data_IF_659786449248
#
_entry.id   IF_659786449248
#
_cell.length_a   1.000
_cell.length_b   1.000
_cell.length_c   1.000
_cell.angle_alpha   90.00
_cell.angle_beta   90.00
_cell.angle_gamma   90.00
#
_symmetry.space_group_name_H-M   'P 1'
#
loop_
_entity.id
_entity.type
_entity.pdbx_description
1 polymer ?
#
# COMPACT_ATOMS: atom_id res chain seq x y z
N UNK A 1 3.65 38.65 -22.56
CA UNK A 1 4.56 37.96 -23.36
C UNK A 1 3.92 36.10 -22.81
N UNK A 2 3.05 35.58 -23.01
CA UNK A 2 3.01 34.74 -22.72
C UNK A 2 4.23 33.05 -22.87
N UNK A 3 5.02 33.30 -21.86
CA UNK A 3 5.98 32.06 -22.00
C UNK A 3 4.67 30.78 -22.15
N UNK A 4 5.28 30.47 -23.40
CA UNK A 4 5.25 29.08 -24.03
C UNK A 4 5.92 28.12 -23.45
N UNK A 5 4.74 27.79 -21.59
CA UNK A 5 5.42 26.39 -21.22
C UNK A 5 5.96 25.14 -21.92
N UNK A 6 7.49 24.60 -21.46
CA UNK A 6 7.63 23.70 -22.04
C UNK A 6 6.80 22.72 -21.56
N UNK A 7 6.45 21.89 -22.15
CA UNK A 7 5.25 20.41 -22.03
C UNK A 7 6.31 19.64 -20.87
N UNK A 8 6.31 19.41 -19.66
CA UNK A 8 6.71 18.84 -18.47
C UNK A 8 7.15 17.11 -18.61
N UNK A 9 6.13 16.75 -19.39
CA UNK A 9 6.57 15.29 -20.24
C UNK A 9 6.70 15.43 -21.43
N UNK A 10 7.67 16.13 -22.04
CA UNK A 10 8.40 16.20 -23.09
C UNK A 10 9.55 15.00 -23.42
N UNK A 11 10.17 14.65 -21.90
CA UNK A 11 11.20 13.98 -21.63
C UNK A 11 10.74 12.79 -20.86
N UNK A 12 9.60 11.93 -20.93
CA UNK A 12 8.97 11.04 -20.39
C UNK A 12 9.75 9.53 -21.03
N UNK A 13 10.31 9.04 -20.33
CA UNK A 13 10.66 7.68 -20.67
C UNK A 13 10.41 6.18 -19.55
N UNK A 14 10.46 5.11 -20.63
CA UNK A 14 10.09 3.62 -19.84
C UNK A 14 11.75 3.79 -18.78
N UNK A 15 11.42 3.67 -18.09
CA UNK A 15 12.12 3.65 -16.68
C UNK A 15 12.65 1.63 -16.79
N UNK A 16 11.93 1.08 -16.62
CA UNK A 16 11.53 -0.15 -16.29
C UNK A 16 10.51 -1.09 -17.19
N UNK A 17 10.99 -2.60 -17.48
CA UNK A 17 10.14 -3.41 -18.24
C UNK A 17 10.01 -4.63 -17.62
N UNK A 18 8.82 -5.06 -16.33
CA UNK A 18 8.39 -6.12 -15.73
C UNK A 18 7.42 -7.28 -16.70
N UNK A 19 8.04 -8.28 -17.17
CA UNK A 19 7.29 -9.30 -17.61
C UNK A 19 6.12 -9.75 -16.90
N UNK A 20 4.95 -9.30 -17.54
CA UNK A 20 3.62 -10.08 -16.83
C UNK A 20 3.80 -11.65 -16.72
N UNK A 21 3.78 -12.41 -16.04
CA UNK A 21 3.56 -13.62 -15.41
C UNK A 21 2.42 -14.26 -16.58
N UNK A 22 1.14 -13.20 -16.76
CA UNK A 22 0.36 -13.63 -17.69
C UNK A 22 -0.14 -12.80 -18.56
N UNK A 23 0.00 -13.03 -19.60
CA UNK A 23 -0.17 -12.64 -20.70
C UNK A 23 -1.78 -11.82 -20.82
N UNK A 24 -2.31 -12.75 -20.61
CA UNK A 24 -4.00 -12.22 -20.56
C UNK A 24 -4.75 -12.12 -19.63
N UNK A 25 -4.15 -12.35 -18.25
CA UNK A 25 -4.80 -11.88 -16.87
C UNK A 25 -3.35 -10.81 -15.81
N UNK A 26 -3.06 -9.57 -16.68
CA UNK A 26 -2.34 -8.85 -15.98
C UNK A 26 -2.74 -8.51 -14.21
N UNK A 27 -1.90 -8.56 -13.26
CA UNK A 27 -2.54 -7.98 -12.14
C UNK A 27 -2.90 -6.54 -12.63
N UNK A 28 -3.42 -6.21 -11.24
CA UNK A 28 -4.48 -4.95 -11.09
C UNK A 28 -2.84 -4.40 -10.40
N UNK A 29 -2.97 -2.73 -10.49
CA UNK A 29 -1.68 -2.16 -10.00
C UNK A 29 -2.18 -0.59 -9.38
N UNK A 30 -2.53 -0.12 -8.00
CA UNK A 30 -2.61 0.78 -7.75
C UNK A 30 -1.59 1.70 -7.39
N UNK A 31 -0.57 1.36 -6.66
CA UNK A 31 0.23 2.12 -5.71
C UNK A 31 2.01 0.86 -6.26
N UNK A 32 3.11 1.86 -5.57
CA UNK A 32 4.20 1.43 -5.76
C UNK A 32 5.14 1.68 -4.72
N UNK A 33 5.90 1.31 -3.81
CA UNK A 33 6.88 1.65 -3.22
C UNK A 33 8.11 2.09 -3.65
N UNK A 34 8.64 3.38 -3.43
CA UNK A 34 10.12 3.94 -3.67
C UNK A 34 11.02 3.73 -2.59
N UNK A 35 12.15 3.90 -2.77
CA UNK A 35 13.36 3.78 -1.46
C UNK A 35 14.12 5.20 -2.46
N UNK A 36 14.98 5.39 -1.52
CA UNK A 36 16.72 6.24 -2.05
C UNK A 36 17.38 5.52 -3.82
N UNK A 37 17.54 3.54 -3.78
CA UNK A 37 18.16 3.47 -4.61
C UNK A 37 16.90 2.74 -5.28
N UNK A 38 15.80 1.89 -4.87
CA UNK A 38 15.20 1.00 -5.46
C UNK A 38 13.36 1.31 -5.83
N UNK A 39 12.66 0.84 -6.53
CA UNK A 39 11.31 0.70 -6.55
C UNK A 39 11.06 -0.62 -6.17
N UNK A 40 9.92 -0.48 -5.18
CA UNK A 40 8.70 -2.23 -4.95
C UNK A 40 8.22 -2.45 -5.93
N UNK A 41 7.88 -3.14 -6.49
CA UNK A 41 6.39 -3.54 -7.22
C UNK A 41 5.99 -4.65 -6.99
N UNK A 42 4.50 -4.88 -6.59
CA UNK A 42 4.05 -6.02 -6.05
C UNK A 42 2.74 -6.10 -7.21
N UNK A 43 3.30 -7.66 -7.68
CA UNK A 43 2.45 -8.33 -8.95
C UNK A 43 1.83 -9.46 -7.88
N UNK A 44 0.48 -8.80 -7.64
CA UNK A 44 -0.66 -9.33 -6.77
C UNK A 44 -1.29 -10.37 -7.55
N UNK A 45 -2.46 -11.30 -7.17
CA UNK A 45 -2.92 -12.46 -8.21
C UNK A 45 -4.68 -11.90 -7.56
N UNK A 46 -4.71 -10.11 -8.03
CA UNK A 46 -6.00 -9.51 -8.38
C UNK A 46 -5.40 -8.98 -9.43
N UNK A 47 -6.42 -9.67 -10.71
CA UNK A 47 -5.88 -10.12 -12.23
C UNK A 47 -6.87 -9.49 -12.92
N UNK A 48 -6.83 -8.78 -13.96
CA UNK A 48 -7.92 -8.03 -15.12
C UNK A 48 -7.83 -8.98 -16.08
N UNK A 49 -8.89 -9.59 -16.18
CA UNK A 49 -9.18 -10.10 -17.45
C UNK A 49 -9.43 -9.96 -18.76
N UNK A 50 -8.83 -9.84 -19.68
CA UNK A 50 -8.35 -8.92 -20.63
C UNK A 50 -9.44 -8.92 -21.78
N UNK A 51 -9.82 -10.09 -21.74
CA UNK A 51 -10.75 -10.81 -23.10
C UNK A 51 -11.95 -10.07 -22.32
N UNK A 52 -12.43 -10.19 -21.47
CA UNK A 52 -13.70 -9.73 -20.90
C UNK A 52 -13.79 -8.12 -21.16
N UNK A 53 -12.85 -7.58 -20.83
CA UNK A 53 -12.00 -6.07 -20.86
C UNK A 53 -12.84 -6.10 -22.23
N UNK A 54 -11.57 -6.10 -23.30
CA UNK A 54 -11.89 -6.07 -24.55
C UNK A 54 -13.26 -5.89 -25.45
N UNK A 55 -14.65 -6.74 -24.73
CA UNK A 55 -15.41 -6.99 -24.90
C UNK A 55 -16.68 -6.52 -24.25
N UNK A 56 -16.31 -5.70 -22.80
CA UNK A 56 -16.68 -5.30 -21.88
C UNK A 56 -18.35 -4.45 -22.48
N UNK A 57 -18.03 -3.38 -23.58
CA UNK A 57 -18.72 -2.50 -23.99
C UNK A 57 -19.85 -3.59 -24.79
N UNK A 58 -19.51 -4.18 -25.80
CA UNK A 58 -20.63 -5.09 -26.52
C UNK A 58 -21.55 -5.76 -25.55
N UNK A 59 -20.83 -6.34 -24.00
CA UNK A 59 -21.06 -7.24 -23.33
C UNK A 59 -22.47 -6.12 -22.07
N UNK A 60 -22.53 -5.25 -22.43
CA UNK A 60 -22.67 -4.40 -21.17
C UNK A 60 -22.54 -4.40 -19.67
N UNK A 61 -21.22 -5.16 -19.69
CA UNK A 61 -20.80 -4.95 -18.07
C UNK A 61 -19.59 -4.10 -17.81
N UNK A 62 -19.48 -4.09 -16.63
CA UNK A 62 -18.66 -2.90 -15.99
C UNK A 62 -17.03 -3.43 -15.83
N UNK A 63 -16.74 -2.99 -15.94
CA UNK A 63 -14.57 -2.61 -15.46
C UNK A 63 -14.34 -3.67 -14.33
N UNK A 64 -15.23 -3.20 -13.26
CA UNK A 64 -15.26 -3.95 -12.25
C UNK A 64 -15.64 -5.73 -12.26
N UNK A 65 -16.64 -6.05 -13.09
CA UNK A 65 -16.28 -7.51 -13.36
C UNK A 65 -15.97 -7.91 -14.39
N UNK A 66 -14.64 -7.43 -14.38
CA UNK A 66 -13.44 -7.91 -15.25
C UNK A 66 -12.13 -8.34 -14.79
N UNK A 67 -12.10 -8.18 -12.97
CA UNK A 67 -11.16 -8.18 -12.33
C UNK A 67 -11.80 -9.37 -11.11
N UNK A 68 -10.84 -10.07 -11.10
CA UNK A 68 -10.64 -11.11 -10.51
C UNK A 68 -9.61 -11.82 -9.21
N UNK A 69 -9.92 -12.00 -8.36
CA UNK A 69 -8.59 -12.32 -7.20
C UNK A 69 -8.56 -14.16 -7.13
N UNK A 70 -7.11 -14.41 -7.44
CA UNK A 70 -6.70 -16.07 -7.19
C UNK A 70 -5.96 -16.59 -5.99
N UNK A 71 -6.89 -16.74 -5.57
CA UNK A 71 -6.42 -17.02 -4.19
C UNK A 71 -4.86 -18.36 -3.90
N UNK A 72 -4.85 -18.88 -4.94
CA UNK A 72 -4.26 -20.14 -5.33
C UNK A 72 -2.83 -19.40 -5.39
N UNK A 73 -2.93 -18.44 -6.29
CA UNK A 73 -1.85 -17.63 -6.94
C UNK A 73 -0.77 -16.71 -5.84
N UNK A 74 0.23 -16.77 -5.87
CA UNK A 74 1.71 -16.24 -5.04
C UNK A 74 1.70 -14.11 -5.53
N UNK A 75 1.42 -13.76 -4.07
CA UNK A 75 2.39 -12.08 -4.61
C UNK A 75 3.75 -12.25 -4.94
N UNK A 76 4.16 -11.66 -6.13
CA UNK A 76 5.50 -11.57 -6.44
C UNK A 76 5.92 -9.97 -6.11
N UNK A 77 7.01 -9.95 -5.56
CA UNK A 77 7.62 -8.93 -5.07
C UNK A 77 8.75 -8.21 -5.68
N UNK A 78 8.52 -7.51 -6.86
CA UNK A 78 9.91 -7.16 -7.75
C UNK A 78 10.54 -6.04 -7.22
N UNK A 79 11.75 -6.01 -7.46
CA UNK A 79 12.79 -4.67 -6.24
C UNK A 79 13.24 -3.91 -7.53
N UNK A 80 13.50 -3.08 -8.32
CA UNK A 80 13.68 -2.83 -9.34
C UNK A 80 15.25 -1.60 -8.92
N UNK A 81 16.44 -1.95 -9.24
CA UNK A 81 17.56 -1.27 -8.77
C UNK A 81 17.43 -0.02 -9.42
N UNK A 82 17.56 1.27 -9.13
CA UNK A 82 16.88 2.70 -9.71
C UNK A 82 18.60 3.14 -10.76
N UNK A 83 19.44 2.74 -9.89
CA UNK A 83 20.74 3.32 -10.86
C UNK A 83 20.86 2.40 -11.70
N UNK A 84 20.56 1.20 -11.78
CA UNK A 84 20.93 0.47 -12.98
C UNK A 84 19.85 -0.02 -13.68
N UNK A 85 18.69 0.15 -13.05
CA UNK A 85 17.12 0.34 -14.03
C UNK A 85 17.17 -1.01 -14.30
N UNK A 86 17.19 -1.71 -13.40
CA UNK A 86 17.25 -3.49 -13.60
C UNK A 86 16.43 -3.95 -12.58
N UNK A 87 15.59 -4.57 -12.88
CA UNK A 87 15.00 -6.01 -12.10
C UNK A 87 16.29 -6.44 -11.00
N UNK A 88 16.51 -6.45 -9.59
CA UNK A 88 17.39 -7.77 -9.18
C UNK A 88 16.69 -8.82 -10.06
N UNK A 89 17.63 -9.94 -9.56
CA UNK A 89 17.53 -11.47 -9.75
C UNK A 89 17.29 -12.51 -8.91
N UNK A 90 16.88 -12.30 -7.54
CA UNK A 90 16.32 -12.66 -6.75
C UNK A 90 15.03 -12.48 -6.59
N UNK A 91 14.28 -13.99 -6.80
CA UNK A 91 12.74 -13.71 -7.03
C UNK A 91 11.97 -13.75 -5.40
N UNK A 92 11.36 -12.46 -5.08
CA UNK A 92 10.71 -12.56 -3.86
C UNK A 92 9.28 -13.18 -4.16
N UNK A 93 8.79 -13.66 -3.20
CA UNK A 93 7.16 -13.88 -3.26
C UNK A 93 6.68 -13.95 -1.96
N UNK A 94 4.97 -14.06 -1.95
CA UNK A 94 3.92 -13.90 -0.42
C UNK A 94 3.02 -14.64 -0.54
N UNK A 95 2.86 -14.96 0.21
CA UNK A 95 1.24 -15.27 0.05
C UNK A 95 0.22 -14.49 -0.48
N UNK A 96 -0.98 -15.11 -1.12
CA UNK A 96 -1.85 -13.99 -1.61
C UNK A 96 -2.85 -12.58 -0.48
N UNK A 97 -2.55 -11.68 -1.53
CA UNK A 97 -2.88 -10.52 -0.82
C UNK A 97 -3.22 -9.16 -1.80
N UNK A 98 -4.51 -8.59 -1.63
CA UNK A 98 -4.77 -7.52 -2.46
C UNK A 98 -4.23 -6.40 -1.47
N UNK A 99 -3.30 -5.40 -2.55
CA UNK A 99 -2.83 -4.22 -1.80
C UNK A 99 -3.29 -3.06 -2.92
N UNK A 100 -4.28 -2.36 -2.31
CA UNK A 100 -4.13 -0.75 -2.99
C UNK A 100 -2.92 0.33 -2.37
N UNK A 101 -3.04 0.31 -1.38
CA UNK A 101 -1.53 1.56 -0.74
C UNK A 101 -0.83 1.00 -0.15
N UNK A 102 0.58 1.33 -0.99
CA UNK A 102 2.01 1.55 -0.23
C UNK A 102 1.84 2.43 0.51
N UNK A 103 2.35 2.35 2.14
CA UNK A 103 2.66 3.72 3.17
C UNK A 103 3.42 4.01 2.60
N UNK A 104 4.86 3.32 3.24
CA UNK A 104 6.09 4.18 2.80
C UNK A 104 7.28 2.45 2.28
N UNK A 105 8.60 2.81 1.65
CA UNK A 105 9.69 1.90 1.87
C UNK A 105 10.90 3.07 1.87
N UNK A 106 11.79 1.83 2.51
CA UNK A 106 13.45 2.77 2.64
C UNK A 106 14.12 1.47 3.05
N UNK A 107 15.68 1.96 3.07
CA UNK A 107 16.32 1.13 3.22
C UNK A 107 16.80 1.43 4.57
N UNK A 108 17.35 -0.22 5.26
CA UNK A 108 18.15 -0.40 6.85
C UNK A 108 19.43 -0.90 6.67
N UNK A 109 20.31 -0.64 6.57
CA UNK A 109 21.46 -1.84 6.46
C UNK A 109 21.33 -2.84 5.08
N UNK A 110 21.54 -3.65 4.89
CA UNK A 110 21.22 -4.46 3.47
C UNK A 110 19.91 -5.19 3.18
N UNK A 111 18.74 -4.23 3.68
CA UNK A 111 17.69 -4.80 3.61
C UNK A 111 16.85 -3.44 3.04
N UNK A 112 15.53 -3.80 2.57
CA UNK A 112 14.77 -2.66 1.94
C UNK A 112 13.25 -3.31 2.91
N UNK A 113 12.93 -2.22 3.53
CA UNK A 113 11.50 -2.33 4.24
C UNK A 113 10.83 -1.76 3.88
N UNK A 114 9.44 -2.57 3.36
CA UNK A 114 8.01 -1.55 2.74
C UNK A 114 6.81 -1.79 3.56
N UNK A 115 6.26 -0.69 3.71
CA UNK A 115 4.94 -1.15 4.80
C UNK A 115 3.49 -0.72 3.64
N UNK A 116 2.50 -1.96 3.57
CA UNK A 116 1.55 -1.67 2.64
C UNK A 116 0.15 -1.94 3.56
N UNK A 117 -0.88 -1.64 3.20
CA UNK A 117 -2.35 -2.09 3.55
C UNK A 117 -2.81 -3.40 2.72
N UNK A 118 -3.06 -4.20 3.37
CA UNK A 118 -3.32 -5.28 2.34
C UNK A 118 -4.39 -6.22 3.14
N UNK A 119 -5.29 -7.06 2.28
CA UNK A 119 -6.43 -7.68 2.63
C UNK A 119 -6.22 -9.04 2.05
N UNK A 120 -7.27 -9.67 2.40
CA UNK A 120 -6.80 -11.05 2.98
C UNK A 120 -7.88 -11.78 0.98
N UNK A 121 -8.59 -10.74 0.93
CA UNK A 121 -9.18 -11.03 -0.51
C UNK A 121 -9.88 -9.33 -1.12
N UNK A 122 -10.40 -9.93 -2.29
CA UNK A 122 -11.34 -8.54 -3.06
C UNK A 122 -12.76 -7.87 -2.75
N UNK A 123 -12.53 -8.72 -1.25
CA UNK A 123 -14.23 -8.24 -1.14
C UNK A 123 -14.42 -7.09 -0.97
N UNK A 124 -13.74 -6.43 -0.83
CA UNK A 124 -13.80 -4.76 -0.95
C UNK A 124 -14.36 -4.27 -1.65
N UNK A 125 -14.21 -4.39 -2.57
CA UNK A 125 -14.36 -3.99 -4.20
C UNK A 125 -15.94 -4.19 -4.32
N UNK A 126 -17.02 -4.96 -3.63
CA UNK A 126 -18.33 -5.54 -3.74
C UNK A 126 -18.89 -4.17 -2.88
N UNK A 127 -18.27 -4.18 -1.73
CA UNK A 127 -18.73 -3.22 -0.61
C UNK A 127 -18.66 -1.60 -1.39
N UNK A 128 -17.85 -1.19 -1.88
CA UNK A 128 -18.04 0.36 -3.07
C UNK A 128 -19.40 0.42 -3.71
N UNK A 129 -20.02 -0.97 -3.83
CA UNK A 129 -21.25 -0.69 -5.16
C UNK A 129 -22.15 -0.04 -4.16
N UNK A 130 -22.51 1.30 -4.80
CA UNK A 130 -23.47 1.80 -4.21
C UNK A 130 -25.02 1.17 -3.78
N UNK A 131 -25.14 0.44 -4.46
CA UNK A 131 -26.49 -0.46 -4.27
C UNK A 131 -26.28 -0.89 -2.76
N UNK A 132 -25.36 -0.89 -1.75
CA UNK A 132 -25.47 -1.44 -0.57
C UNK A 132 -25.22 -0.71 -0.02
N UNK A 133 -25.65 1.26 -0.13
CA UNK A 133 -25.91 2.28 0.89
C UNK A 133 -27.86 2.39 0.26
N UNK A 134 -28.19 1.22 1.27
CA UNK A 134 -29.43 1.08 1.13
C UNK A 134 -29.85 1.04 3.41
N UNK A 135 -31.24 0.43 3.30
CA UNK A 135 -31.30 0.33 4.65
C UNK A 135 -30.69 -0.48 5.18
N UNK A 136 -30.00 -1.83 4.67
CA UNK A 136 -29.38 -3.21 5.04
C UNK A 136 -27.86 -2.81 5.23
N UNK A 137 -27.48 -1.70 4.93
CA UNK A 137 -25.98 -1.12 4.74
C UNK A 137 -25.39 -2.25 5.79
N UNK A 138 -25.63 -1.68 7.09
CA UNK A 138 -24.55 -2.81 8.13
C UNK A 138 -24.26 -3.85 7.42
N UNK A 139 -25.06 -4.31 7.76
CA UNK A 139 -25.23 -5.73 7.09
C UNK A 139 -24.41 -6.52 5.35
N UNK A 140 -24.67 -5.51 4.63
CA UNK A 140 -24.09 -5.22 3.62
C UNK A 140 -22.65 -5.05 3.00
N UNK A 141 -22.10 -4.15 4.17
CA UNK A 141 -20.96 -3.37 4.41
C UNK A 141 -19.60 -4.19 5.32
N UNK A 142 -19.97 -5.38 5.92
CA UNK A 142 -19.36 -6.20 6.51
C UNK A 142 -18.03 -6.64 6.20
N UNK A 143 -17.03 -5.78 6.53
CA UNK A 143 -15.94 -6.56 6.30
C UNK A 143 -15.65 -7.71 6.38
N UNK A 144 -15.41 -8.70 5.13
CA UNK A 144 -15.01 -9.75 5.90
C UNK A 144 -13.35 -10.22 5.52
N UNK A 145 -13.14 -9.10 4.77
CA UNK A 145 -11.18 -8.84 5.16
C UNK A 145 -11.10 -7.43 5.61
N UNK A 146 -10.52 -7.48 7.15
CA UNK A 146 -10.17 -6.41 7.66
C UNK A 146 -8.79 -5.92 6.67
N UNK A 147 -8.26 -4.29 6.67
CA UNK A 147 -7.41 -4.30 6.05
C UNK A 147 -5.86 -4.03 7.28
N UNK A 148 -5.07 -4.33 6.81
CA UNK A 148 -4.07 -4.91 7.18
C UNK A 148 -2.60 -4.62 6.96
N UNK A 149 -2.17 -3.23 8.31
CA UNK A 149 -0.88 -2.63 7.84
C UNK A 149 0.39 -3.50 7.92
N UNK A 150 0.74 -4.35 7.18
CA UNK A 150 2.29 -5.43 6.96
C UNK A 150 2.94 -4.37 6.57
N UNK A 151 4.38 -4.65 7.24
CA UNK A 151 5.89 -4.63 7.20
C UNK A 151 6.57 -5.83 6.61
N UNK A 152 7.18 -5.55 5.17
CA UNK A 152 7.84 -6.44 4.49
C UNK A 152 8.94 -6.18 5.14
N UNK A 153 10.11 -6.94 5.08
CA UNK A 153 11.07 -6.85 4.63
C UNK A 153 12.16 -7.88 3.47
N UNK A 154 12.98 -6.99 2.71
CA UNK A 154 13.49 -7.92 1.67
C UNK A 154 15.22 -7.78 1.65
N UNK A 155 15.73 -8.70 1.42
CA UNK A 155 17.18 -8.63 1.36
C UNK A 155 17.77 -7.87 0.25
N UNK A 156 18.82 -7.36 0.33
CA UNK A 156 19.06 -6.79 -1.03
C UNK A 156 20.87 -8.11 -1.54
N UNK A 157 21.39 -8.39 -0.63
CA UNK A 157 21.83 -10.01 -1.13
C UNK A 157 21.83 -10.78 -0.84
N UNK A 158 21.66 -11.78 -1.31
CA UNK A 158 21.47 -13.12 -1.17
C UNK A 158 22.72 -14.06 -0.81
N UNK A 159 22.93 -14.44 0.20
CA UNK A 159 24.31 -15.36 0.29
C UNK A 159 23.35 -16.75 -0.32
N UNK A 160 24.07 -16.77 -1.42
CA UNK A 160 24.08 -18.68 -1.71
C UNK A 160 24.30 -19.88 -1.61
N UNK A 161 24.97 -19.48 -0.15
CA UNK A 161 25.55 -20.47 0.44
C UNK A 161 24.46 -20.89 1.99
N UNK A 162 23.49 -19.78 2.18
CA UNK A 162 22.92 -19.95 3.54
C UNK A 162 21.61 -20.84 3.36
N UNK A 163 21.42 -21.55 4.24
CA UNK A 163 20.71 -22.85 4.32
C UNK A 163 19.06 -22.94 3.79
N UNK A 164 18.76 -23.77 3.16
CA UNK A 164 16.91 -23.51 2.69
C UNK A 164 16.70 -23.93 3.89
N UNK A 165 15.17 -22.79 4.24
CA UNK A 165 14.19 -22.43 5.03
C UNK A 165 15.08 -21.47 6.62
N UNK A 166 16.43 -20.51 5.87
CA UNK A 166 17.32 -19.80 6.82
C UNK A 166 16.66 -18.23 6.61
N UNK A 167 15.78 -17.65 7.93
CA UNK A 167 16.07 -16.15 7.63
C UNK A 167 17.02 -15.28 7.41
N UNK A 168 16.93 -14.69 6.03
CA UNK A 168 17.56 -13.70 5.33
C UNK A 168 17.60 -12.09 6.59
N UNK A 169 16.90 -12.01 7.15
CA UNK A 169 16.86 -10.44 7.62
C UNK A 169 17.34 -10.72 8.85
N UNK A 170 18.27 -10.20 9.42
CA UNK A 170 19.11 -9.72 10.34
C UNK A 170 18.63 -8.30 11.33
N UNK A 171 17.96 -7.49 10.88
CA UNK A 171 17.94 -6.16 10.92
C UNK A 171 16.91 -5.86 12.81
N UNK A 172 17.45 -5.63 13.62
CA UNK A 172 16.25 -5.77 14.78
C UNK A 172 15.54 -4.70 14.79
N UNK A 173 14.74 -4.31 13.85
CA UNK A 173 13.90 -3.05 13.28
C UNK A 173 12.51 -3.46 13.11
N UNK A 174 12.65 -4.84 12.91
CA UNK A 174 11.43 -5.91 12.41
C UNK A 174 11.06 -7.28 12.76
N UNK A 175 10.42 -7.69 12.68
CA UNK A 175 10.10 -9.12 13.15
C UNK A 175 9.50 -9.29 11.75
N UNK A 176 9.50 -9.03 10.74
CA UNK A 176 9.36 -9.69 9.12
C UNK A 176 10.62 -10.81 8.69
N UNK A 177 10.24 -11.62 8.41
CA UNK A 177 11.62 -12.41 7.67
C UNK A 177 11.18 -12.93 6.30
N UNK A 178 12.90 -13.53 6.06
CA UNK A 178 12.64 -14.33 4.57
C UNK A 178 13.38 -15.06 4.23
N UNK A 179 12.67 -15.56 4.13
CA UNK A 179 13.18 -17.30 3.95
C UNK A 179 13.74 -17.91 2.79
N UNK A 180 15.25 -18.39 3.15
CA UNK A 180 15.68 -19.10 1.77
C UNK A 180 14.97 -20.07 1.12
N UNK A 181 14.66 -20.26 0.01
CA UNK A 181 14.07 -21.06 -1.08
C UNK A 181 15.20 -21.78 -2.07
N UNK A 182 15.27 -22.83 -2.66
CA UNK A 182 15.52 -23.21 -3.95
C UNK A 182 15.37 -22.56 -4.99
N UNK A 183 16.12 -22.71 -6.13
CA UNK A 183 15.98 -22.10 -7.37
C UNK A 183 16.14 -20.38 -6.83
N UNK A 184 16.67 -19.85 -5.91
CA UNK A 184 17.26 -18.36 -5.73
C UNK A 184 15.73 -17.55 -5.81
N UNK A 185 14.63 -18.10 -5.02
CA UNK A 185 13.52 -17.72 -4.24
C UNK A 185 13.56 -17.39 -2.93
N UNK A 186 12.43 -16.36 -2.43
CA UNK A 186 12.53 -16.26 -1.42
C UNK A 186 11.44 -15.84 -0.69
N UNK A 187 10.89 -16.57 -0.02
CA UNK A 187 9.46 -16.59 0.95
C UNK A 187 9.49 -15.72 1.92
N UNK A 188 9.04 -14.05 1.50
CA UNK A 188 8.87 -12.96 2.44
C UNK A 188 7.45 -13.44 3.72
N UNK A 189 7.60 -13.34 4.34
CA UNK A 189 6.87 -13.35 5.53
C UNK A 189 6.66 -12.12 6.16
N UNK A 190 6.09 -11.52 6.29
CA UNK A 190 5.11 -9.95 6.89
C UNK A 190 5.42 -9.76 8.11
N UNK A 191 5.80 -8.77 9.05
CA UNK A 191 5.09 -8.18 10.46
C UNK A 191 4.01 -7.61 10.23
N UNK A 192 2.19 -8.35 11.08
CA UNK A 192 1.72 -7.07 11.08
C UNK A 192 1.49 -6.25 12.13
N UNK A 193 1.25 -4.81 11.66
CA UNK A 193 1.62 -3.71 12.74
C UNK A 193 0.53 -3.59 13.02
N UNK A 194 -0.72 -3.35 12.26
CA UNK A 194 -2.46 -2.86 12.77
C UNK A 194 -3.15 -3.62 11.48
N UNK A 195 -4.46 -3.55 12.70
CA UNK A 195 -5.68 -3.94 11.61
C UNK A 195 -6.85 -3.29 11.54
N UNK A 196 -7.63 -2.91 10.66
CA UNK A 196 -8.45 -1.60 10.45
C UNK A 196 -8.15 -0.64 10.30
N UNK A 197 -7.14 -0.15 9.20
CA UNK A 197 -6.25 0.90 8.81
C UNK A 197 -6.35 0.97 7.39
N UNK A 198 -6.54 2.36 6.63
CA UNK A 198 -6.84 2.55 5.05
C UNK A 198 -6.62 4.15 4.67
N UNK A 199 -6.15 4.33 3.66
CA UNK A 199 -6.10 5.90 3.49
C UNK A 199 -4.71 6.08 4.37
N UNK A 200 -3.40 5.42 3.65
CA UNK A 200 -2.46 5.71 5.04
C UNK A 200 -1.73 6.83 4.10
N UNK A 201 -1.27 7.76 5.27
CA UNK A 201 -0.46 8.77 5.07
C UNK A 201 0.46 9.01 5.68
N UNK A 202 1.72 9.91 5.66
CA UNK A 202 3.07 10.20 6.16
C UNK A 202 3.52 11.76 6.12
N UNK A 203 4.51 12.24 7.06
CA UNK A 203 4.93 12.90 6.75
C UNK A 203 5.88 12.71 5.44
N UNK A 204 5.30 13.11 4.22
CA UNK A 204 6.03 12.98 2.81
C UNK A 204 7.56 13.50 2.61
N UNK A 205 8.21 14.15 3.77
CA UNK A 205 9.24 14.76 3.82
C UNK A 205 10.40 13.18 3.84
N UNK A 206 9.65 12.23 4.52
CA UNK A 206 10.28 10.58 4.69
C UNK A 206 9.70 9.66 4.10
N UNK A 207 9.41 10.08 2.82
CA UNK A 207 8.71 8.89 1.48
C UNK A 207 10.41 8.99 1.25
N UNK A 208 10.37 6.91 0.91
CA UNK A 208 11.78 6.98 1.08
C UNK A 208 12.93 6.91 1.82
N UNK A 209 12.35 6.97 3.29
CA UNK A 209 13.57 6.82 4.12
C UNK A 209 12.80 6.69 5.83
N UNK A 210 13.90 6.23 6.47
CA UNK A 210 13.36 5.77 7.35
C UNK A 210 12.35 6.80 8.46
N UNK A 211 11.63 6.43 9.02
CA UNK A 211 10.15 7.08 9.63
C UNK A 211 9.61 6.61 10.61
N UNK A 212 8.43 7.00 11.10
CA UNK A 212 8.47 6.74 12.68
C UNK A 212 6.30 6.33 12.61
N UNK A 213 5.67 7.88 11.91
CA UNK A 213 3.94 7.91 11.54
C UNK A 213 3.69 7.35 10.53
N UNK A 214 2.05 6.75 10.63
CA UNK A 214 1.23 6.75 10.09
C UNK A 214 0.13 7.05 10.21
N UNK A 215 -0.40 8.64 9.25
CA UNK A 215 -1.66 8.59 9.56
C UNK A 215 -2.46 7.80 8.88
N UNK A 216 -3.94 7.57 9.16
CA UNK A 216 -4.59 7.16 8.50
C UNK A 216 -6.30 6.82 8.78
N UNK A 217 -7.14 6.45 8.09
CA UNK A 217 -8.84 6.80 8.59
C UNK A 217 -8.80 4.69 9.07
N UNK A 218 -9.50 4.85 10.53
CA UNK A 218 -9.69 3.68 10.82
C UNK A 218 -11.37 2.88 10.13
N UNK A 219 -11.04 1.89 9.78
CA UNK A 219 -12.06 1.00 8.97
C UNK A 219 -11.72 -0.22 9.97
N UNK A 220 -12.89 -0.37 11.12
CA UNK A 220 -13.05 -1.45 11.65
C UNK A 220 -14.09 -2.92 11.24
N UNK A 221 -15.26 -2.58 10.91
CA UNK A 221 -16.47 -3.79 10.40
C UNK A 221 -17.32 -2.83 9.55
N UNK A 222 -16.77 -1.73 8.96
CA UNK A 222 -17.47 -1.05 7.60
C UNK A 222 -16.49 -0.08 6.51
N UNK A 223 -16.76 -0.14 5.52
CA UNK A 223 -16.11 0.67 4.63
C UNK A 223 -16.06 1.85 5.16
N UNK A 224 -16.48 2.41 5.78
CA UNK A 224 -17.29 3.71 6.28
C UNK A 224 -16.11 3.66 7.18
N UNK A 225 -15.31 5.06 7.11
CA UNK A 225 -14.07 5.31 8.46
C UNK A 225 -14.65 6.31 9.39
N UNK A 226 -14.58 6.34 10.45
CA UNK A 226 -15.44 6.81 11.86
C UNK A 226 -14.39 7.55 12.83
N UNK A 227 -13.29 7.09 12.09
CA UNK A 227 -12.08 7.52 13.24
C UNK A 227 -10.61 8.07 12.29
N UNK A 228 -9.91 8.73 12.93
CA UNK A 228 -8.64 9.32 12.44
C UNK A 228 -7.43 8.52 13.51
N UNK A 229 -6.48 7.73 12.92
CA UNK A 229 -5.46 7.19 13.77
C UNK A 229 -4.22 7.82 13.11
N UNK A 230 -3.31 8.16 14.59
CA UNK A 230 -1.42 8.29 14.50
C UNK A 230 -1.52 7.03 15.08
N UNK A 231 -1.03 6.05 14.31
CA UNK A 231 -0.25 5.02 14.28
C UNK A 231 1.58 5.12 14.36
N UNK A 232 2.30 4.80 16.14
CA UNK A 232 3.96 5.09 15.95
C UNK A 232 3.93 3.27 15.61
N UNK A 233 5.34 3.24 14.69
CA UNK A 233 5.52 2.07 14.43
C UNK A 233 6.79 1.54 15.11
N UNK A 234 6.99 2.11 15.73
CA UNK A 234 8.46 1.89 16.47
C UNK A 234 7.99 1.75 17.75
N UNK A 235 6.95 2.36 18.44
CA UNK A 235 6.28 1.59 20.25
C UNK A 235 4.98 0.63 20.18
N UNK A 236 4.54 1.07 18.69
CA UNK A 236 3.63 0.33 18.18
C UNK A 236 1.75 0.85 19.05
N UNK A 237 1.79 1.80 19.58
CA UNK A 237 0.79 2.68 20.33
C UNK A 237 0.03 3.33 19.41
N UNK A 238 -1.07 3.83 19.25
CA UNK A 238 -1.82 4.52 18.39
C UNK A 238 -2.50 5.59 19.40
N UNK A 239 -2.66 6.97 18.91
CA UNK A 239 -3.76 8.10 19.25
C UNK A 239 -4.79 7.84 18.29
N UNK A 240 -5.96 8.13 18.41
CA UNK A 240 -7.22 8.08 17.76
C UNK A 240 -8.06 9.56 17.61
N UNK A 241 -8.74 9.72 16.87
CA UNK A 241 -9.24 11.12 16.97
C UNK A 241 -11.19 10.57 16.21
N UNK A 242 -12.03 10.36 17.30
CA UNK A 242 -13.70 10.76 16.39
C UNK A 242 -14.25 11.63 17.23
N UNK A 243 -15.49 12.04 16.41
CA UNK A 243 -17.22 12.79 16.61
C UNK A 243 -17.86 12.46 16.61
N UNK A 244 -19.05 12.06 17.39
CA UNK A 244 -20.34 11.93 16.94
C UNK A 244 -20.80 11.74 15.58
N UNK A 245 -21.39 11.51 15.11
CA UNK A 245 -22.31 11.81 13.54
C UNK A 245 -20.70 12.76 12.62
N UNK A 246 -19.55 11.98 12.81
CA UNK A 246 -18.66 12.37 11.56
C UNK A 246 -17.80 11.44 11.49
N UNK A 247 -17.80 11.30 10.05
CA UNK A 247 -16.82 10.23 8.88
C UNK A 247 -15.80 11.11 7.98
N UNK A 248 -14.47 10.62 9.15
CA UNK A 248 -13.72 11.53 8.09
C UNK A 248 -13.11 11.02 7.52
N UNK A 249 -12.56 11.48 6.26
CA UNK A 249 -11.62 11.56 5.19
C UNK A 249 -10.09 10.88 5.10
N UNK A 250 -9.58 10.53 3.78
CA UNK A 250 -8.34 10.35 4.21
C UNK A 250 -7.35 11.60 4.90
N UNK A 251 -6.49 11.42 5.96
CA UNK A 251 -6.04 12.35 6.80
C UNK A 251 -4.61 12.92 6.55
N UNK A 252 -4.71 14.01 5.76
CA UNK A 252 -3.40 15.06 5.11
C UNK A 252 -2.29 15.35 6.14
N UNK A 253 -1.40 14.52 6.07
CA UNK A 253 -0.25 15.79 7.06
C UNK A 253 0.29 16.73 6.80
N UNK A 254 0.44 17.83 6.90
CA UNK A 254 1.12 18.83 6.99
C UNK A 254 2.14 19.42 7.51
N UNK A 255 3.34 19.48 7.19
CA UNK A 255 4.66 19.59 8.51
C UNK A 255 4.30 21.34 9.04
N UNK A 256 4.74 21.64 10.24
CA UNK A 256 5.01 23.40 10.36
C UNK A 256 6.36 23.96 9.84
N UNK A 257 5.97 24.81 9.36
CA UNK A 257 7.29 25.42 8.58
C UNK A 257 8.72 25.47 9.67
N UNK A 258 8.51 25.78 10.62
CA UNK A 258 9.75 25.17 11.42
C UNK A 258 10.08 24.09 12.31
N UNK A 259 9.24 22.66 11.82
CA UNK A 259 8.85 21.27 12.58
C UNK A 259 10.47 20.70 12.73
N UNK A 260 10.73 19.98 14.20
CA UNK A 260 11.92 19.57 14.66
C UNK A 260 11.88 18.07 14.47
N UNK A 261 10.60 17.39 14.90
CA UNK A 261 9.97 16.25 14.72
C UNK A 261 9.40 16.05 13.23
N UNK A 262 9.00 14.49 13.46
CA UNK A 262 8.45 14.34 12.36
C UNK A 262 6.89 14.24 12.39
N UNK A 263 6.18 14.26 13.15
CA UNK A 263 5.03 14.64 13.58
C UNK A 263 5.02 15.98 14.01
N UNK A 264 5.44 16.57 14.13
CA UNK A 264 5.25 18.07 14.21
C UNK A 264 4.35 18.88 13.16
N UNK A 265 3.46 19.68 13.38
CA UNK A 265 2.44 20.16 12.58
C UNK A 265 1.62 21.04 13.79
N UNK A 266 1.65 22.16 13.14
CA UNK A 266 0.39 23.55 13.49
C UNK A 266 -1.10 22.58 14.12
N UNK A 267 -1.25 22.81 15.25
CA UNK A 267 -2.16 23.08 16.15
C UNK A 267 -3.75 22.96 15.46
N UNK A 268 -3.99 23.58 14.16
CA UNK A 268 -4.97 23.87 13.77
C UNK A 268 -4.68 23.56 11.87
N UNK A 269 -3.75 22.35 11.94
CA UNK A 269 -3.54 21.38 10.66
C UNK A 269 -2.73 20.12 10.44
N UNK A 270 -3.00 19.44 11.56
CA UNK A 270 -2.24 17.99 11.80
C UNK A 270 -2.89 17.14 10.79
N UNK A 271 -4.13 17.04 10.55
CA UNK A 271 -4.89 16.58 9.63
C UNK A 271 -5.81 17.26 9.25
N UNK A 272 -6.13 17.58 8.15
CA UNK A 272 -7.16 18.36 7.05
C UNK A 272 -8.14 17.22 6.67
N UNK A 273 -9.35 16.65 7.01
CA UNK A 273 -10.26 16.04 6.90
C UNK A 273 -11.45 16.57 6.05
N UNK A 274 -12.29 16.16 5.57
CA UNK A 274 -14.02 16.70 4.59
C UNK A 274 -15.04 15.57 5.36
N UNK A 275 -15.64 16.17 6.75
CA UNK A 275 -16.49 16.06 7.10
C UNK A 275 -17.90 16.21 6.69
N UNK A 276 -18.65 15.20 6.36
CA UNK A 276 -19.92 15.51 5.17
C UNK A 276 -21.51 15.96 5.72
N UNK A 277 -21.11 16.21 7.56
CA UNK A 277 -22.66 17.21 7.74
C UNK A 277 -22.45 18.06 7.72
N UNK A 278 -21.39 18.54 7.48
CA UNK A 278 -20.75 20.43 7.67
C UNK A 278 -20.29 21.05 6.85
N UNK A 279 -19.71 20.52 5.54
CA UNK A 279 -18.91 20.78 4.66
C UNK A 279 -17.64 21.78 4.96
N UNK A 280 -17.13 21.66 5.81
CA UNK A 280 -16.07 22.24 6.70
C UNK A 280 -14.48 21.04 6.66
N UNK A 281 -14.20 21.83 6.01
CA UNK A 281 -12.38 21.59 6.79
C UNK A 281 -11.74 21.24 8.41
N UNK A 282 -12.08 20.56 8.73
CA UNK A 282 -11.30 20.98 10.31
C UNK A 282 -9.60 20.26 9.95
N UNK A 283 -9.17 20.89 11.37
CA UNK A 283 -7.89 20.46 11.95
C UNK A 283 -7.67 20.36 12.76
N UNK A 284 -6.90 18.93 13.56
CA UNK A 284 -6.52 18.72 14.73
C UNK A 284 -4.96 18.27 14.69
#
# INVERSE_FOLDING_TARGET
>A
TKRKGKNPLKHTEVFCSIPSRSLLSPSYYHSFGITENYVVFLEQPFKLDILKMATAYMRGVSWASCMSFHREDKTYIHIIDQRTRKPVLTKFYTDPMVVFHHVNAYEEGDCILFDVISYEDSSLYQLFYLANLNQDFEENSRLTSVPTLKRFAIPLHMDKNAEVGSNLIKVASTRATALKEKDDQVYCQPEVLYEGLELPRINYAHNGKPYRYVFAAEVQWSPIPTQIIKYDILTKSSLKWCEECCWPAEPLFVPAPDAKDEDDAPQRSRICDHIIPHHKSRCW
#
